data_IF_585357953356
#
_entry.id   IF_585357953356
#
_cell.length_a   1.000
_cell.length_b   1.000
_cell.length_c   1.000
_cell.angle_alpha   90.00
_cell.angle_beta   90.00
_cell.angle_gamma   90.00
#
_symmetry.space_group_name_H-M   'P 1'
#
loop_
_entity.id
_entity.type
_entity.pdbx_description
1 polymer ?
#
# COMPACT_ATOMS: atom_id res chain seq x y z
N UNK A 1 -10.90 -20.44 71.23
CA UNK A 1 -10.06 -19.56 72.05
C UNK A 1 -8.74 -20.25 70.55
N UNK A 2 -8.89 -19.83 69.75
CA UNK A 2 -7.70 -19.73 68.93
C UNK A 2 -8.05 -18.79 67.94
N UNK A 3 -6.58 -17.97 68.14
CA UNK A 3 -6.63 -16.80 67.62
C UNK A 3 -5.58 -16.40 66.13
N UNK A 4 -6.42 -15.83 65.14
CA UNK A 4 -6.07 -15.66 63.81
C UNK A 4 -4.65 -14.98 63.95
N UNK A 5 -3.70 -15.37 63.05
CA UNK A 5 -2.65 -14.41 62.66
C UNK A 5 -2.38 -13.27 61.76
N UNK A 6 -2.95 -12.52 61.99
CA UNK A 6 -2.60 -10.75 61.25
C UNK A 6 -2.05 -11.07 59.98
N UNK A 7 -2.51 -10.56 59.17
CA UNK A 7 -2.22 -10.06 57.82
C UNK A 7 -1.33 -9.10 57.97
N UNK A 8 -0.24 -9.87 57.06
CA UNK A 8 1.37 -8.71 56.87
C UNK A 8 1.14 -7.95 55.60
N UNK A 9 1.12 -6.59 55.13
CA UNK A 9 1.25 -5.94 54.28
C UNK A 9 2.49 -6.01 52.99
N UNK A 10 2.32 -6.19 51.99
CA UNK A 10 3.07 -7.01 50.94
C UNK A 10 3.59 -4.91 50.69
N UNK A 11 5.41 -5.26 50.66
CA UNK A 11 5.84 -4.25 50.13
C UNK A 11 5.44 -3.70 48.69
N UNK A 12 5.89 -2.26 48.58
CA UNK A 12 5.34 -1.21 47.76
C UNK A 12 6.25 -1.52 46.23
N UNK A 13 4.99 -1.43 45.44
CA UNK A 13 5.54 -1.38 43.97
C UNK A 13 6.73 -0.66 43.73
N UNK A 14 7.87 -0.43 43.26
CA UNK A 14 8.99 0.26 42.66
C UNK A 14 8.56 0.69 41.39
N UNK A 15 8.52 1.98 41.19
CA UNK A 15 7.90 2.32 39.63
C UNK A 15 9.20 2.98 38.57
N UNK A 16 9.18 2.74 37.54
CA UNK A 16 10.09 2.95 36.47
C UNK A 16 11.08 3.98 36.31
N UNK A 17 10.51 5.15 37.31
CA UNK A 17 11.43 6.05 37.69
C UNK A 17 12.32 5.84 38.27
N UNK A 18 12.08 4.95 39.42
CA UNK A 18 12.97 5.38 40.62
C UNK A 18 13.92 3.21 40.32
N UNK A 19 13.88 2.80 39.54
CA UNK A 19 14.90 1.99 38.73
C UNK A 19 15.36 2.49 37.75
N UNK A 20 15.21 3.87 36.70
CA UNK A 20 16.20 4.77 35.88
C UNK A 20 17.27 4.83 37.18
N UNK A 21 16.76 5.78 38.29
CA UNK A 21 17.60 6.50 39.49
C UNK A 21 18.44 5.56 40.43
N UNK A 22 18.38 4.07 40.39
CA UNK A 22 19.01 3.06 41.11
C UNK A 22 20.18 2.45 40.18
N UNK A 23 19.40 2.36 38.50
CA UNK A 23 20.71 2.53 37.37
C UNK A 23 21.93 3.20 37.57
N UNK A 24 20.97 4.33 37.34
CA UNK A 24 22.09 5.46 37.27
C UNK A 24 23.38 5.62 38.10
N UNK A 25 22.65 5.18 39.66
CA UNK A 25 23.77 5.41 40.72
C UNK A 25 24.66 4.05 40.40
N UNK A 26 24.46 2.80 39.99
CA UNK A 26 25.17 1.99 40.13
C UNK A 26 26.09 2.02 39.10
N UNK A 27 25.31 2.77 37.72
CA UNK A 27 26.57 2.86 36.68
C UNK A 27 27.56 3.78 37.16
N UNK A 28 27.58 4.73 38.09
CA UNK A 28 28.54 5.44 38.40
C UNK A 28 29.55 5.27 39.49
N UNK A 29 28.77 4.19 39.97
CA UNK A 29 30.24 3.22 40.75
C UNK A 29 30.48 2.03 40.01
N UNK A 30 30.50 1.77 38.71
CA UNK A 30 31.31 0.85 37.79
C UNK A 30 32.52 1.64 36.83
N UNK A 31 33.86 1.30 37.81
CA UNK A 31 35.36 1.63 36.83
C UNK A 31 35.38 1.53 36.11
N UNK A 32 35.96 2.93 35.32
CA UNK A 32 36.12 3.15 33.57
C UNK A 32 36.19 1.79 32.90
N UNK A 33 36.08 1.29 32.34
CA UNK A 33 37.25 0.15 31.41
C UNK A 33 38.30 0.21 30.44
N UNK A 34 38.66 1.46 30.31
CA UNK A 34 39.91 1.90 29.72
C UNK A 34 40.54 2.42 30.75
N UNK A 35 40.90 2.83 32.13
CA UNK A 35 42.01 3.19 32.92
C UNK A 35 41.84 2.44 34.16
N UNK A 36 40.89 1.98 34.98
CA UNK A 36 40.69 1.35 36.18
C UNK A 36 41.21 1.62 37.07
N UNK A 37 40.78 3.34 37.49
CA UNK A 37 40.72 4.29 38.84
C UNK A 37 39.15 3.96 39.36
N UNK A 38 39.49 3.47 40.37
CA UNK A 38 38.44 3.63 41.92
C UNK A 38 39.05 5.15 41.78
N UNK A 39 37.44 6.20 41.98
CA UNK A 39 37.12 6.76 42.51
C UNK A 39 37.61 6.94 43.95
N UNK A 40 38.51 8.23 44.37
CA UNK A 40 38.39 8.74 45.47
C UNK A 40 39.82 9.70 45.61
N UNK A 41 39.52 11.41 45.30
CA UNK A 41 40.44 12.24 46.11
C UNK A 41 41.58 12.58 44.68
N UNK A 42 40.95 13.59 43.39
CA UNK A 42 42.02 14.24 43.37
C UNK A 42 41.20 15.86 42.74
N UNK A 43 40.61 16.70 43.21
CA UNK A 43 41.09 18.40 43.69
C UNK A 43 41.16 18.85 42.04
N UNK A 44 39.88 19.56 41.78
CA UNK A 44 40.02 20.77 41.07
C UNK A 44 41.38 21.16 40.28
N UNK A 45 40.86 21.74 39.23
CA UNK A 45 41.19 22.74 38.40
C UNK A 45 40.65 23.26 37.40
N UNK A 46 39.81 24.69 37.07
CA UNK A 46 38.94 25.27 37.03
C UNK A 46 39.14 25.42 35.11
N UNK A 47 37.88 24.75 34.55
CA UNK A 47 37.90 25.21 32.95
C UNK A 47 36.42 25.64 32.99
N UNK A 48 35.43 26.96 33.90
CA UNK A 48 34.54 27.38 33.25
C UNK A 48 35.10 28.06 31.67
N UNK A 49 34.74 27.42 31.17
CA UNK A 49 34.43 27.52 29.69
C UNK A 49 33.34 28.06 29.11
N UNK A 50 32.82 28.87 28.83
CA UNK A 50 31.23 28.93 28.74
C UNK A 50 30.64 27.54 27.86
N UNK A 51 29.56 27.26 28.37
CA UNK A 51 28.50 26.66 28.33
C UNK A 51 27.62 28.03 27.69
N UNK A 52 27.07 28.27 26.36
CA UNK A 52 25.91 29.23 25.84
C UNK A 52 24.78 28.87 26.91
N UNK A 53 24.10 30.00 27.05
CA UNK A 53 22.62 29.62 28.15
C UNK A 53 21.77 28.86 27.10
N UNK A 54 21.42 27.77 27.17
CA UNK A 54 19.84 27.47 26.68
C UNK A 54 19.08 28.69 25.79
N UNK A 55 19.40 28.30 24.32
CA UNK A 55 18.62 29.03 23.62
C UNK A 55 17.52 28.89 24.04
N UNK A 56 16.31 30.21 23.73
CA UNK A 56 14.89 30.22 24.27
C UNK A 56 14.60 29.68 22.81
N UNK A 57 13.42 29.07 23.06
CA UNK A 57 12.82 28.24 21.91
C UNK A 57 12.51 29.35 21.02
N UNK A 58 13.36 29.88 20.14
CA UNK A 58 12.94 31.21 18.69
C UNK A 58 12.15 30.09 18.04
N UNK A 59 10.80 30.36 17.71
CA UNK A 59 10.58 30.49 16.51
C UNK A 59 11.83 31.05 15.50
N UNK A 60 12.78 30.65 15.07
CA UNK A 60 13.36 30.82 13.91
C UNK A 60 12.86 29.67 12.77
N UNK A 61 11.56 30.15 12.21
CA UNK A 61 11.18 29.71 10.87
C UNK A 61 12.75 30.80 10.19
N UNK A 62 13.06 30.02 9.77
CA UNK A 62 14.83 30.71 9.29
C UNK A 62 14.11 31.25 7.62
N UNK A 63 14.16 32.96 7.54
CA UNK A 63 13.62 32.97 6.31
C UNK A 63 14.02 31.60 4.87
N UNK A 64 12.86 31.18 4.56
CA UNK A 64 12.71 30.93 2.98
C UNK A 64 13.40 30.85 2.36
N UNK A 65 14.74 30.27 1.97
CA UNK A 65 15.42 30.77 0.30
C UNK A 65 14.08 31.11 -0.80
N UNK A 66 14.16 32.27 -1.32
CA UNK A 66 13.73 33.04 -2.82
C UNK A 66 13.13 31.41 -3.38
N UNK A 67 13.88 30.62 -3.78
CA UNK A 67 13.48 29.35 -4.41
C UNK A 67 12.90 28.46 -3.82
N UNK A 68 12.94 27.92 -2.43
CA UNK A 68 11.66 27.70 -1.63
C UNK A 68 10.58 27.87 -1.59
N UNK A 69 10.30 29.30 -2.16
CA UNK A 69 8.87 29.66 -1.66
C UNK A 69 7.94 28.99 -3.29
N UNK A 70 6.74 28.93 -2.57
CA UNK A 70 5.44 28.00 -3.36
C UNK A 70 4.64 28.97 -3.82
N UNK A 71 4.43 29.36 -5.17
CA UNK A 71 4.07 30.57 -5.81
C UNK A 71 2.40 29.33 -5.65
N UNK A 72 1.33 30.31 -5.80
CA UNK A 72 0.09 29.74 -5.76
C UNK A 72 -0.46 28.92 -7.28
N UNK A 73 0.26 28.97 -8.66
CA UNK A 73 0.46 28.59 -9.23
C UNK A 73 0.81 26.78 -8.75
N UNK A 74 1.76 26.67 -8.53
CA UNK A 74 2.15 25.60 -7.72
C UNK A 74 1.53 24.65 -6.93
N UNK A 75 0.80 25.80 -5.93
CA UNK A 75 -0.51 24.92 -4.91
C UNK A 75 -1.25 24.62 -5.56
N UNK A 76 -1.76 25.51 -6.51
CA UNK A 76 -2.64 24.62 -7.12
C UNK A 76 -2.74 22.94 -7.59
N UNK A 77 -1.39 22.93 -8.32
CA UNK A 77 -1.14 22.10 -9.24
C UNK A 77 -1.31 20.92 -7.64
N UNK A 78 -0.11 21.51 -6.68
CA UNK A 78 -0.36 20.30 -5.59
C UNK A 78 -2.00 19.59 -4.61
N UNK A 79 -2.43 20.97 -5.46
CA UNK A 79 -3.75 20.00 -4.39
C UNK A 79 -4.82 19.75 -5.69
N UNK A 80 -4.29 19.52 -7.42
CA UNK A 80 -4.77 18.82 -8.18
C UNK A 80 -4.22 17.17 -8.15
N UNK A 81 -3.39 17.06 -7.52
CA UNK A 81 -2.57 15.83 -7.41
C UNK A 81 -3.00 15.10 -6.23
N UNK A 82 -3.28 16.10 -5.31
CA UNK A 82 -3.87 15.36 -4.00
C UNK A 82 -5.62 14.68 -4.16
N UNK A 83 -6.35 15.73 -5.03
CA UNK A 83 -7.41 15.53 -5.35
C UNK A 83 -7.28 14.13 -6.29
N UNK A 84 -6.75 13.81 -7.11
CA UNK A 84 -6.30 12.60 -8.00
C UNK A 84 -6.41 11.97 -7.01
N UNK A 85 -5.32 12.01 -6.28
CA UNK A 85 -5.21 10.76 -5.07
C UNK A 85 -6.12 10.37 -4.29
N UNK A 86 -6.93 10.96 -3.28
CA UNK A 86 -8.13 10.89 -2.68
C UNK A 86 -9.31 10.26 -3.79
N UNK A 87 -9.24 10.99 -4.92
CA UNK A 87 -10.36 10.05 -5.90
C UNK A 87 -9.68 8.31 -6.40
N UNK A 88 -8.60 8.47 -6.45
CA UNK A 88 -8.36 7.37 -6.89
C UNK A 88 -7.95 6.33 -5.79
N UNK A 89 -7.73 6.81 -4.31
CA UNK A 89 -8.33 5.92 -3.17
C UNK A 89 -9.36 5.69 -2.94
N UNK A 90 -9.99 6.26 -3.31
CA UNK A 90 -11.85 6.37 -2.96
C UNK A 90 -12.34 4.94 -3.93
N UNK A 91 -12.13 4.74 -4.97
CA UNK A 91 -12.19 4.05 -6.21
C UNK A 91 -12.40 2.51 -5.74
N UNK A 92 -13.82 1.64 -5.86
CA UNK A 92 -14.08 0.43 -5.74
C UNK A 92 -12.64 -0.17 -5.94
N UNK A 93 -12.74 -1.09 -5.16
CA UNK A 93 -11.88 -2.56 -5.56
C UNK A 93 -12.19 -2.99 -6.23
N UNK A 94 -11.39 -3.49 -7.74
CA UNK A 94 -11.36 -4.62 -8.70
C UNK A 94 -11.50 -5.69 -8.40
N UNK A 95 -12.37 -6.12 -9.79
CA UNK A 95 -12.55 -8.02 -9.48
C UNK A 95 -11.10 -8.68 -9.67
N UNK A 96 -10.67 -9.37 -8.58
CA UNK A 96 -9.36 -9.79 -8.49
C UNK A 96 -9.52 -10.69 -10.49
N UNK A 97 -8.32 -10.56 -10.91
CA UNK A 97 -7.99 -10.85 -12.37
C UNK A 97 -7.73 -12.15 -12.21
N UNK A 98 -7.19 -13.04 -11.94
CA UNK A 98 -7.54 -14.49 -11.31
C UNK A 98 -8.65 -14.79 -11.44
N UNK A 99 -9.46 -14.36 -10.69
CA UNK A 99 -11.03 -15.02 -10.54
C UNK A 99 -11.42 -14.76 -11.72
N UNK A 100 -11.81 -13.75 -12.79
CA UNK A 100 -11.91 -13.13 -13.51
C UNK A 100 -11.81 -14.27 -14.57
N UNK A 101 -10.56 -14.36 -14.76
CA UNK A 101 -10.13 -15.78 -15.50
C UNK A 101 -11.07 -16.84 -15.28
N UNK A 102 -10.38 -17.32 -14.20
CA UNK A 102 -11.25 -18.51 -13.77
C UNK A 102 -12.71 -19.15 -13.76
N UNK A 103 -13.63 -17.89 -13.31
CA UNK A 103 -14.95 -17.84 -14.05
C UNK A 103 -15.25 -17.71 -15.49
N UNK A 104 -14.40 -17.54 -16.08
CA UNK A 104 -14.65 -17.57 -17.93
C UNK A 104 -14.21 -18.74 -18.28
N UNK A 105 -13.07 -18.90 -17.87
CA UNK A 105 -13.00 -20.86 -17.91
C UNK A 105 -13.78 -21.54 -17.43
N UNK A 106 -14.31 -21.46 -15.98
CA UNK A 106 -15.33 -22.51 -15.74
C UNK A 106 -16.84 -22.41 -16.53
N UNK A 107 -16.61 -20.49 -17.25
CA UNK A 107 -17.97 -21.04 -17.34
C UNK A 107 -18.27 -21.84 -19.05
N UNK A 108 -16.84 -21.68 -19.67
CA UNK A 108 -16.41 -22.09 -21.06
C UNK A 108 -16.65 -23.80 -20.76
N UNK A 109 -16.04 -24.58 -20.05
CA UNK A 109 -15.98 -25.97 -19.44
C UNK A 109 -17.69 -26.14 -18.66
N UNK A 110 -18.54 -25.48 -18.32
CA UNK A 110 -19.71 -25.46 -18.03
C UNK A 110 -20.98 -25.98 -19.44
N UNK A 111 -20.46 -24.83 -20.57
CA UNK A 111 -21.29 -25.04 -21.88
C UNK A 111 -20.95 -26.19 -22.48
N UNK A 112 -19.56 -26.34 -22.79
CA UNK A 112 -19.30 -27.50 -23.56
C UNK A 112 -19.25 -28.98 -22.71
N UNK A 113 -19.47 -29.02 -21.15
CA UNK A 113 -20.16 -29.94 -20.71
C UNK A 113 -21.70 -29.99 -20.99
N UNK A 114 -22.90 -29.12 -20.96
CA UNK A 114 -23.84 -29.17 -21.23
C UNK A 114 -24.15 -29.18 -22.87
N UNK A 115 -23.43 -28.67 -23.62
CA UNK A 115 -23.27 -28.86 -25.08
C UNK A 115 -23.43 -30.97 -25.57
N UNK A 116 -22.05 -31.59 -24.68
CA UNK A 116 -21.98 -33.11 -24.68
C UNK A 116 -23.58 -34.08 -23.79
N UNK A 117 -23.97 -33.32 -23.04
CA UNK A 117 -24.97 -34.15 -22.69
C UNK A 117 -26.19 -33.46 -23.69
N UNK A 118 -26.23 -32.95 -24.12
CA UNK A 118 -27.55 -32.37 -25.08
C UNK A 118 -27.45 -33.05 -26.71
N UNK A 119 -26.04 -33.42 -26.77
CA UNK A 119 -25.78 -33.70 -28.06
C UNK A 119 -25.72 -35.55 -27.73
N UNK A 120 -25.39 -35.88 -26.78
CA UNK A 120 -25.56 -37.40 -26.50
C UNK A 120 -27.43 -37.55 -26.07
N UNK A 121 -28.14 -36.71 -25.66
CA UNK A 121 -29.58 -36.71 -25.14
C UNK A 121 -30.18 -37.29 -26.86
N UNK A 122 -29.64 -36.16 -27.32
CA UNK A 122 -30.22 -36.14 -29.12
C UNK A 122 -29.89 -37.20 -29.88
N UNK A 123 -28.68 -38.01 -29.75
CA UNK A 123 -28.53 -38.70 -30.17
C UNK A 123 -29.58 -40.19 -29.94
N UNK A 124 -29.62 -39.77 -29.01
CA UNK A 124 -30.12 -41.58 -27.97
C UNK A 124 -31.70 -40.91 -28.41
N UNK A 125 -32.49 -40.12 -28.40
CA UNK A 125 -33.64 -40.13 -28.95
C UNK A 125 -33.37 -40.48 -30.36
N UNK A 126 -32.67 -39.98 -31.30
CA UNK A 126 -32.53 -40.58 -32.76
C UNK A 126 -32.95 -42.06 -32.90
N UNK A 127 -31.57 -42.36 -31.63
CA UNK A 127 -31.48 -44.49 -32.11
C UNK A 127 -32.71 -45.08 -31.69
N UNK A 128 -33.25 -44.12 -30.45
CA UNK A 128 -34.73 -44.59 -30.14
C UNK A 128 -36.09 -44.40 -31.49
N UNK A 129 -35.79 -43.64 -32.36
CA UNK A 129 -36.74 -43.78 -33.16
C UNK A 129 -36.76 -44.44 -34.26
N UNK A 130 -35.43 -44.90 -34.37
CA UNK A 130 -34.86 -46.16 -35.82
C UNK A 130 -36.32 -47.57 -35.38
N UNK A 131 -36.39 -47.69 -36.42
CA UNK A 131 -37.46 -48.94 -36.44
C UNK A 131 -36.47 -50.21 -36.21
N UNK A 132 -35.45 -50.38 -36.15
CA UNK A 132 -34.39 -51.36 -35.55
C UNK A 132 -34.31 -51.76 -34.25
N UNK A 133 -34.20 -50.61 -33.57
CA UNK A 133 -34.18 -50.19 -31.78
C UNK A 133 -35.35 -51.10 -31.02
N UNK A 134 -36.63 -50.94 -32.08
CA UNK A 134 -37.91 -51.48 -31.74
C UNK A 134 -38.50 -53.34 -31.99
N UNK A 135 -37.19 -53.70 -33.05
CA UNK A 135 -36.91 -55.27 -32.90
C UNK A 135 -36.20 -55.81 -31.88
N UNK A 136 -35.35 -54.75 -31.32
CA UNK A 136 -34.26 -55.25 -30.11
C UNK A 136 -34.86 -54.65 -28.92
N UNK A 137 -35.81 -55.44 -28.08
CA UNK A 137 -36.19 -55.29 -26.45
C UNK A 137 -35.34 -54.48 -25.72
N UNK A 138 -34.42 -55.20 -25.52
CA UNK A 138 -33.53 -55.28 -24.55
C UNK A 138 -31.94 -54.08 -25.22
N UNK A 139 -31.96 -53.91 -26.46
CA UNK A 139 -31.42 -52.66 -26.49
C UNK A 139 -32.24 -50.98 -26.39
N UNK A 140 -33.56 -51.73 -27.09
CA UNK A 140 -34.25 -50.34 -26.51
C UNK A 140 -33.98 -49.97 -25.10
N UNK A 141 -34.40 -50.85 -24.27
CA UNK A 141 -34.87 -50.76 -22.66
C UNK A 141 -33.29 -50.03 -22.56
N UNK A 142 -32.02 -50.54 -22.72
CA UNK A 142 -30.66 -49.96 -22.50
C UNK A 142 -30.98 -48.25 -22.93
N UNK A 143 -31.08 -48.16 -24.11
CA UNK A 143 -31.32 -46.60 -24.78
C UNK A 143 -32.16 -46.00 -23.68
N UNK A 144 -33.19 -46.44 -23.53
CA UNK A 144 -34.06 -45.44 -22.40
C UNK A 144 -33.58 -45.24 -20.95
N UNK A 145 -32.66 -46.69 -20.35
CA UNK A 145 -31.84 -46.42 -19.59
C UNK A 145 -31.26 -45.09 -19.43
N UNK A 146 -30.24 -45.07 -20.70
CA UNK A 146 -28.96 -44.20 -20.96
C UNK A 146 -29.94 -42.89 -21.11
N UNK A 147 -31.21 -42.89 -21.73
CA UNK A 147 -31.30 -41.10 -22.00
C UNK A 147 -32.22 -40.87 -20.55
N UNK A 148 -32.88 -41.55 -19.76
CA UNK A 148 -32.88 -41.08 -18.29
C UNK A 148 -31.83 -40.57 -17.25
N UNK A 149 -30.66 -41.17 -17.15
CA UNK A 149 -29.24 -40.95 -16.84
C UNK A 149 -28.65 -39.60 -17.32
N UNK A 150 -29.13 -39.57 -18.94
CA UNK A 150 -28.53 -38.34 -19.10
C UNK A 150 -28.94 -37.04 -18.95
N UNK A 151 -30.65 -37.20 -19.17
CA UNK A 151 -31.70 -36.27 -18.94
C UNK A 151 -31.36 -35.38 -17.52
N UNK A 152 -31.03 -36.25 -16.18
CA UNK A 152 -30.78 -36.26 -15.18
C UNK A 152 -29.49 -35.70 -14.66
N UNK A 153 -28.45 -36.05 -15.65
CA UNK A 153 -26.92 -35.27 -15.71
C UNK A 153 -27.60 -33.52 -16.71
N UNK A 154 -27.92 -33.92 -17.18
CA UNK A 154 -28.57 -32.36 -18.11
C UNK A 154 -28.97 -31.46 -17.23
N UNK A 155 -29.76 -31.59 -16.26
CA UNK A 155 -29.99 -30.97 -15.14
C UNK A 155 -29.39 -30.41 -14.30
N UNK A 156 -28.01 -31.09 -13.84
CA UNK A 156 -27.16 -30.93 -13.14
C UNK A 156 -26.04 -30.24 -14.02
N UNK A 157 -25.70 -30.26 -15.20
CA UNK A 157 -25.05 -29.60 -15.76
C UNK A 157 -25.53 -28.27 -15.65
N UNK A 158 -26.84 -27.94 -16.22
CA UNK A 158 -27.37 -26.81 -16.20
C UNK A 158 -27.27 -25.77 -14.97
N UNK A 159 -27.47 -26.48 -13.84
CA UNK A 159 -27.75 -26.15 -12.35
C UNK A 159 -26.15 -25.54 -11.85
N UNK A 160 -25.22 -26.25 -12.46
CA UNK A 160 -23.61 -25.89 -12.73
C UNK A 160 -23.17 -24.36 -13.04
N UNK A 161 -23.99 -25.02 -14.08
CA UNK A 161 -23.88 -23.42 -15.19
C UNK A 161 -24.28 -22.40 -15.08
N UNK A 162 -25.46 -22.03 -13.93
CA UNK A 162 -26.40 -21.51 -13.48
C UNK A 162 -25.23 -20.77 -12.14
N UNK A 163 -25.19 -21.56 -12.03
CA UNK A 163 -23.58 -20.71 -10.42
C UNK A 163 -22.63 -20.31 -10.72
N UNK A 164 -22.04 -20.72 -12.14
CA UNK A 164 -21.22 -20.28 -12.48
C UNK A 164 -21.52 -18.54 -13.28
N UNK A 165 -22.58 -18.71 -13.97
CA UNK A 165 -22.91 -17.79 -14.61
C UNK A 165 -22.65 -16.56 -13.67
N UNK A 166 -23.67 -16.75 -12.17
CA UNK A 166 -23.94 -15.74 -11.46
C UNK A 166 -22.69 -15.41 -10.61
N UNK A 167 -21.55 -16.31 -10.51
CA UNK A 167 -20.18 -15.98 -10.10
C UNK A 167 -19.45 -14.88 -10.91
N UNK A 168 -19.96 -14.89 -12.43
CA UNK A 168 -19.51 -14.48 -13.11
C UNK A 168 -19.79 -12.80 -13.61
N UNK A 169 -21.84 -13.26 -13.28
CA UNK A 169 -22.48 -11.96 -13.35
C UNK A 169 -22.03 -11.08 -11.96
N UNK A 170 -21.72 -11.45 -10.79
CA UNK A 170 -21.34 -10.59 -9.90
C UNK A 170 -19.78 -9.83 -9.94
N UNK A 171 -18.64 -10.57 -10.49
CA UNK A 171 -17.29 -10.03 -10.79
C UNK A 171 -17.94 -9.15 -11.97
N UNK A 172 -18.29 -9.28 -12.98
CA UNK A 172 -18.57 -8.06 -13.60
C UNK A 172 -19.33 -7.05 -13.58
N UNK A 173 -20.06 -7.07 -12.38
CA UNK A 173 -21.01 -6.10 -11.75
C UNK A 173 -20.19 -5.20 -11.02
N UNK A 174 -18.88 -6.43 -9.98
CA UNK A 174 -17.26 -5.18 -9.25
C UNK A 174 -17.18 -4.02 -10.47
N UNK A 175 -16.45 -5.09 -11.61
CA UNK A 175 -15.80 -4.13 -12.65
C UNK A 175 -16.55 -3.16 -13.25
N UNK A 176 -17.84 -3.00 -13.45
CA UNK A 176 -18.42 -2.01 -14.00
C UNK A 176 -18.59 -1.10 -13.09
N UNK A 177 -18.63 -1.07 -11.57
CA UNK A 177 -19.09 -0.17 -10.62
C UNK A 177 -17.69 0.49 -10.65
N UNK A 178 -16.73 -0.03 -10.52
CA UNK A 178 -15.04 0.54 -11.02
C UNK A 178 -14.93 1.19 -11.67
N UNK A 179 -15.23 0.75 -12.89
CA UNK A 179 -15.05 1.54 -14.45
C UNK A 179 -16.30 2.71 -14.65
N UNK A 180 -17.23 2.25 -14.10
CA UNK A 180 -18.52 4.09 -14.05
C UNK A 180 -17.88 4.46 -13.09
N UNK A 181 -17.44 4.47 -11.69
CA UNK A 181 -16.29 5.32 -10.91
C UNK A 181 -15.50 5.88 -11.45
N UNK A 182 -14.28 5.08 -12.50
CA UNK A 182 -13.38 5.99 -12.57
C UNK A 182 -13.64 6.64 -14.28
N UNK A 183 -14.97 6.67 -14.57
CA UNK A 183 -15.15 7.15 -15.42
C UNK A 183 -16.02 8.62 -15.22
N UNK A 184 -16.97 8.60 -14.26
CA UNK A 184 -17.37 9.66 -13.72
C UNK A 184 -16.23 10.36 -13.00
N UNK A 185 -15.25 10.14 -12.77
CA UNK A 185 -14.02 10.96 -12.27
C UNK A 185 -13.16 11.07 -13.27
N UNK A 186 -13.20 10.92 -14.32
CA UNK A 186 -11.80 11.05 -15.42
C UNK A 186 -11.02 12.43 -15.59
N UNK A 187 -11.95 13.70 -15.39
CA UNK A 187 -11.51 15.51 -15.41
C UNK A 187 -10.61 15.08 -14.38
N UNK A 188 -11.01 14.75 -13.14
CA UNK A 188 -10.00 14.84 -12.05
C UNK A 188 -8.85 13.82 -12.28
N UNK A 189 -9.08 12.61 -12.70
CA UNK A 189 -7.59 11.79 -12.60
C UNK A 189 -7.02 11.96 -13.90
N UNK A 190 -7.23 12.70 -14.72
CA UNK A 190 -6.70 13.71 -15.89
C UNK A 190 -6.11 14.87 -15.72
N UNK A 191 -6.80 15.87 -14.52
CA UNK A 191 -6.32 16.69 -13.96
C UNK A 191 -5.01 16.63 -13.43
N UNK A 192 -4.94 15.54 -12.09
CA UNK A 192 -4.04 15.33 -11.61
C UNK A 192 -3.03 14.91 -12.54
N UNK A 193 -3.17 13.84 -13.37
CA UNK A 193 -2.03 13.29 -14.41
C UNK A 193 -1.17 14.37 -14.82
N UNK A 194 -1.60 15.39 -15.65
CA UNK A 194 -1.22 16.66 -16.03
C UNK A 194 -0.32 16.97 -14.81
N UNK A 195 -0.86 17.87 -13.63
CA UNK A 195 -0.49 18.70 -12.85
C UNK A 195 0.90 17.91 -12.47
N UNK A 196 1.04 16.35 -12.41
CA UNK A 196 2.00 15.45 -11.79
C UNK A 196 3.05 15.83 -13.17
N UNK A 197 2.67 16.09 -14.16
CA UNK A 197 4.19 16.21 -15.52
C UNK A 197 4.40 17.63 -14.75
N UNK A 198 3.33 18.79 -14.96
CA UNK A 198 4.07 19.63 -14.72
C UNK A 198 4.28 20.10 -13.41
N UNK A 199 4.46 19.81 -12.75
CA UNK A 199 4.95 19.36 -10.86
C UNK A 199 6.47 18.70 -11.21
N UNK A 200 6.33 17.76 -11.93
CA UNK A 200 7.79 17.31 -12.73
C UNK A 200 9.11 18.53 -13.09
N UNK A 201 8.41 19.02 -14.38
CA UNK A 201 9.44 20.28 -14.95
C UNK A 201 9.24 20.99 -14.00
N UNK A 202 8.36 21.80 -12.83
CA UNK A 202 9.00 22.38 -12.00
C UNK A 202 9.93 22.44 -11.17
N UNK A 203 9.81 21.04 -10.90
CA UNK A 203 10.86 20.56 -9.99
C UNK A 203 12.12 20.19 -10.79
N UNK A 204 12.00 19.53 -11.66
CA UNK A 204 13.48 19.89 -12.86
C UNK A 204 13.87 21.43 -13.11
N UNK A 205 13.39 22.29 -13.28
CA UNK A 205 13.62 23.66 -12.78
C UNK A 205 14.46 24.30 -12.16
N UNK A 206 14.05 23.82 -11.16
CA UNK A 206 14.44 24.13 -9.47
C UNK A 206 15.58 23.66 -9.25
N UNK A 207 15.77 22.19 -9.66
CA UNK A 207 16.50 21.20 -9.43
C UNK A 207 18.63 22.16 -10.01
N UNK A 208 17.91 22.54 -11.89
CA UNK A 208 18.64 23.19 -12.78
C UNK A 208 19.23 24.06 -12.12
N UNK A 209 18.17 25.44 -11.32
CA UNK A 209 18.33 26.75 -11.02
C UNK A 209 19.38 26.18 -9.82
N UNK A 210 19.27 25.53 -8.64
CA UNK A 210 20.10 25.28 -7.58
C UNK A 210 21.69 25.11 -8.01
N UNK A 211 21.53 23.87 -9.18
CA UNK A 211 23.10 23.66 -9.47
C UNK A 211 23.43 24.70 -10.33
N UNK A 212 23.06 25.54 -10.95
CA UNK A 212 23.12 26.81 -11.10
C UNK A 212 24.18 27.74 -10.50
N UNK A 213 23.74 27.65 -9.22
CA UNK A 213 24.69 28.52 -8.14
C UNK A 213 25.87 28.42 -7.86
N UNK A 214 25.98 29.76 -8.05
CA UNK A 214 27.64 29.83 -7.34
C UNK A 214 27.82 29.03 -6.34
N UNK A 215 26.96 29.09 -5.10
CA UNK A 215 27.00 28.22 -3.72
C UNK A 215 25.69 27.53 -3.84
N UNK A 216 25.26 26.37 -4.24
CA UNK A 216 24.16 26.34 -3.77
C UNK A 216 23.66 25.71 -2.52
N UNK A 217 22.78 25.81 -1.97
CA UNK A 217 22.36 25.17 -0.08
C UNK A 217 23.22 24.20 0.13
N UNK A 218 23.46 23.75 1.70
CA UNK A 218 24.70 22.92 2.15
C UNK A 218 23.42 21.50 1.80
N UNK A 219 22.47 21.58 1.91
CA UNK A 219 21.36 20.28 1.51
C UNK A 219 21.64 19.57 0.43
N UNK A 220 21.64 20.70 -0.70
CA UNK A 220 21.46 20.56 -2.43
C UNK A 220 22.64 19.89 -2.52
N UNK A 221 24.13 20.34 -2.20
CA UNK A 221 25.47 20.06 -2.37
C UNK A 221 25.45 19.22 -1.19
N UNK A 222 25.39 18.71 0.01
CA UNK A 222 26.23 17.28 0.56
C UNK A 222 24.61 16.21 0.85
N UNK A 223 23.54 16.98 0.80
CA UNK A 223 21.95 15.90 0.86
C UNK A 223 22.09 15.34 -0.80
N UNK A 224 22.63 15.67 -1.61
CA UNK A 224 22.38 14.97 -3.16
C UNK A 224 23.53 14.91 -3.90
N UNK A 225 24.85 14.92 -2.87
CA UNK A 225 26.03 14.75 -3.39
C UNK A 225 26.32 15.57 -4.76
N UNK A 226 26.04 16.90 -5.03
CA UNK A 226 25.67 17.71 -6.29
C UNK A 226 27.65 18.25 -6.09
N UNK A 227 28.03 18.10 -7.45
CA UNK A 227 27.60 17.39 -8.65
C UNK A 227 27.72 15.95 -8.60
N UNK A 228 26.72 15.46 -9.19
CA UNK A 228 27.13 13.91 -9.15
C UNK A 228 28.12 13.12 -10.09
N UNK A 229 28.61 11.96 -9.83
CA UNK A 229 29.18 11.01 -10.19
C UNK A 229 29.33 10.93 -11.61
N UNK A 230 30.82 10.72 -12.38
CA UNK A 230 29.96 10.74 -13.78
C UNK A 230 29.89 9.42 -13.60
N UNK A 231 28.82 9.11 -14.98
CA UNK A 231 27.56 8.11 -14.93
C UNK A 231 26.25 7.97 -14.56
N UNK A 232 26.48 8.57 -12.81
CA UNK A 232 25.23 7.87 -12.03
C UNK A 232 24.26 9.36 -12.20
N UNK A 233 24.42 10.46 -13.08
CA UNK A 233 23.20 11.66 -13.40
C UNK A 233 21.95 11.08 -13.41
N UNK A 234 21.45 10.11 -13.62
CA UNK A 234 19.83 9.73 -13.86
C UNK A 234 19.41 8.69 -12.55
N UNK A 235 20.51 8.19 -11.69
CA UNK A 235 19.91 7.76 -10.66
C UNK A 235 20.27 9.18 -9.55
N UNK A 236 20.95 10.05 -9.71
CA UNK A 236 21.07 11.12 -9.16
C UNK A 236 19.52 12.54 -9.45
N UNK A 237 19.18 12.29 -10.38
CA UNK A 237 18.19 13.14 -10.86
C UNK A 237 17.00 12.54 -10.19
N UNK A 238 16.60 10.98 -10.11
CA UNK A 238 15.97 10.04 -9.42
C UNK A 238 15.53 10.77 -8.26
N UNK A 239 16.43 10.83 -7.46
CA UNK A 239 17.10 11.00 -5.97
C UNK A 239 16.70 12.43 -5.45
N UNK A 240 17.12 13.26 -6.82
CA UNK A 240 16.88 14.63 -5.64
C UNK A 240 15.27 15.04 -6.35
N UNK A 241 14.80 14.54 -7.42
CA UNK A 241 13.41 14.62 -7.49
C UNK A 241 12.59 14.34 -6.02
N UNK A 242 13.11 13.22 -5.93
CA UNK A 242 12.35 12.70 -4.71
C UNK A 242 12.59 13.07 -3.55
N UNK A 243 13.66 13.73 -2.94
CA UNK A 243 14.37 14.74 -1.91
C UNK A 243 13.45 16.40 -2.21
N UNK A 244 13.21 16.53 -3.40
CA UNK A 244 12.79 18.01 -3.62
C UNK A 244 11.13 17.56 -3.64
N UNK A 245 10.68 16.57 -4.33
CA UNK A 245 9.20 16.25 -3.52
C UNK A 245 8.88 16.32 -1.66
N UNK A 246 9.88 15.51 -1.21
CA UNK A 246 9.55 15.77 0.23
C UNK A 246 9.78 17.12 0.83
N UNK A 247 10.73 17.68 0.59
CA UNK A 247 10.92 19.19 0.51
C UNK A 247 9.81 20.15 0.49
N UNK A 248 9.32 19.89 -0.92
CA UNK A 248 8.20 20.64 -1.15
C UNK A 248 7.10 20.72 -0.55
N UNK A 249 6.27 19.17 -0.09
CA UNK A 249 5.63 18.73 0.47
C UNK A 249 5.73 19.66 2.08
N UNK A 250 6.67 19.22 2.48
CA UNK A 250 7.29 20.09 3.76
C UNK A 250 6.77 21.02 4.18
N UNK A 251 7.23 21.88 3.00
CA UNK A 251 7.15 23.40 3.09
C UNK A 251 5.76 23.93 2.84
N UNK A 252 4.55 23.30 2.02
CA UNK A 252 3.27 23.19 1.37
C UNK A 252 2.98 23.31 3.45
N UNK A 253 2.90 22.22 4.49
CA UNK A 253 2.27 22.18 5.39
C UNK A 253 2.77 22.74 6.38
N UNK A 254 4.22 23.88 6.44
CA UNK A 254 4.41 24.55 7.15
C UNK A 254 4.03 25.91 7.01
N UNK A 255 3.44 26.22 5.82
CA UNK A 255 2.49 27.69 5.09
C UNK A 255 1.43 27.30 5.82
N UNK A 256 0.57 26.36 5.75
CA UNK A 256 -1.02 26.65 6.79
C UNK A 256 -1.05 26.59 7.94
N UNK A 257 -0.28 26.73 8.83
CA UNK A 257 -0.14 26.53 10.41
C UNK A 257 0.19 28.39 10.64
#
# INVERSE_FOLDING_TARGET
MVAEPASTPLPSQVTPAQLIGEISRLVRQLPCPHCGQEGADSARTHSQALVPAAREPYDDVAPLDPLDEIGDDERWLWRLVEEAERVAAAAPPGPDPRQVALAEQRCQEAYEAEQKVQSRIHATITALAQPTSWLRPRHRAALARHLREDRAAAVLTAIQRGRIEEIRGRLRAVANRRADYLTAHRATLEAGRNARVELTRVLDDLIDRYARMAQPPAWFKFGLDYPPEPGTRREWLQHARETMVERRRANLHRVLL
#
